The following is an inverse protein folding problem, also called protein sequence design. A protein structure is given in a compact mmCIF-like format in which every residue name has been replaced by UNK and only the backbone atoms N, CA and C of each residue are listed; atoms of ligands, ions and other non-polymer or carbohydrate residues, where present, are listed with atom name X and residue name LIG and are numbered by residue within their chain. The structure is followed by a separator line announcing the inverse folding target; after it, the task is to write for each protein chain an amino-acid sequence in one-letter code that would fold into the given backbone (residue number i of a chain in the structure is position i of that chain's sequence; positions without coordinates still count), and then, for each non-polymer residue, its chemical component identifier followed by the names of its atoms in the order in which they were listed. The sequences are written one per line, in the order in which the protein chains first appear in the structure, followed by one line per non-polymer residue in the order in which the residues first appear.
data_IF_577471372670
#
_entry.id   IF_577471372670
#
_cell.length_a   1.000
_cell.length_b   1.000
_cell.length_c   1.000
_cell.angle_alpha   90.00
_cell.angle_beta   90.00
_cell.angle_gamma   90.00
#
_symmetry.space_group_name_H-M   'P 1'
#
loop_
_entity.id
_entity.type
_entity.pdbx_description
1 polymer ?
#
# COMPACT_ATOMS: atom_id res chain seq x y z
N UNK A 1 -42.85 64.69 -31.71
CA UNK A 1 -42.55 63.53 -32.74
C UNK A 1 -41.40 63.16 -32.53
N UNK A 2 -41.49 61.65 -32.68
CA UNK A 2 -41.17 60.22 -32.55
C UNK A 2 -40.05 60.41 -32.82
N UNK A 3 -38.81 59.21 -32.64
CA UNK A 3 -38.23 58.06 -33.07
C UNK A 3 -36.23 58.71 -33.37
N UNK A 4 -35.74 57.93 -32.21
CA UNK A 4 -34.75 57.01 -33.30
C UNK A 4 -33.24 56.63 -31.91
N UNK A 5 -33.52 55.20 -31.73
CA UNK A 5 -32.27 54.62 -32.08
C UNK A 5 -32.38 54.29 -30.42
N UNK A 6 -31.94 53.26 -29.49
CA UNK A 6 -31.94 52.55 -28.21
C UNK A 6 -30.66 51.64 -28.65
N UNK A 7 -30.02 51.49 -28.40
CA UNK A 7 -28.80 50.10 -27.95
C UNK A 7 -28.85 49.99 -26.83
N UNK A 8 -29.25 49.25 -26.62
CA UNK A 8 -28.66 48.29 -25.51
C UNK A 8 -26.85 47.32 -25.68
N UNK A 9 -26.49 47.64 -24.64
CA UNK A 9 -24.78 47.26 -24.29
C UNK A 9 -24.93 45.39 -24.75
N UNK A 10 -23.74 44.81 -25.38
CA UNK A 10 -23.29 43.68 -25.31
C UNK A 10 -23.06 42.86 -24.28
N UNK A 11 -23.45 41.68 -24.19
CA UNK A 11 -23.81 40.86 -22.90
C UNK A 11 -22.40 40.50 -22.90
N UNK A 12 -21.90 40.27 -21.44
CA UNK A 12 -20.96 38.96 -21.16
C UNK A 12 -20.99 37.69 -21.61
N UNK A 13 -19.61 37.42 -22.59
CA UNK A 13 -19.67 36.25 -22.45
C UNK A 13 -18.00 35.58 -21.90
N UNK A 14 -17.96 35.46 -20.73
CA UNK A 14 -16.61 35.00 -20.42
C UNK A 14 -16.21 33.55 -20.70
N UNK A 15 -15.41 33.35 -21.47
CA UNK A 15 -14.72 31.76 -21.76
C UNK A 15 -14.37 31.36 -21.15
N UNK A 16 -15.38 30.10 -20.27
CA UNK A 16 -15.21 29.20 -19.57
C UNK A 16 -13.79 28.46 -19.02
N UNK A 17 -13.75 28.76 -18.10
CA UNK A 17 -12.87 27.95 -17.23
C UNK A 17 -13.29 26.58 -17.29
N UNK A 18 -12.44 25.86 -18.64
CA UNK A 18 -12.43 24.74 -18.78
C UNK A 18 -12.19 24.07 -17.78
N UNK A 19 -13.09 23.81 -16.59
CA UNK A 19 -12.83 22.58 -15.86
C UNK A 19 -11.82 21.27 -16.35
N UNK A 20 -10.94 21.03 -16.70
CA UNK A 20 -10.44 20.16 -17.06
C UNK A 20 -11.05 18.50 -16.06
N UNK A 21 -11.90 18.60 -16.52
CA UNK A 21 -12.60 16.80 -16.17
C UNK A 21 -11.48 15.61 -16.24
N UNK A 22 -10.44 15.71 -15.40
CA UNK A 22 -9.88 14.76 -15.38
C UNK A 22 -10.01 13.21 -15.63
N UNK A 23 -9.02 13.12 -16.99
CA UNK A 23 -9.13 11.91 -17.80
C UNK A 23 -8.31 10.83 -17.18
N UNK A 24 -8.77 10.23 -15.80
CA UNK A 24 -7.62 9.15 -14.91
C UNK A 24 -7.54 8.00 -15.85
N UNK A 25 -8.42 7.19 -16.76
CA UNK A 25 -8.84 6.39 -17.03
C UNK A 25 -7.97 5.93 -18.51
N UNK A 26 -7.13 7.12 -19.47
CA UNK A 26 -6.75 6.77 -20.66
C UNK A 26 -5.20 6.74 -20.26
N UNK A 27 -4.46 7.14 -19.35
CA UNK A 27 -3.32 6.63 -19.86
C UNK A 27 -2.59 5.71 -18.10
N UNK A 28 -3.81 5.04 -17.59
CA UNK A 28 -3.03 4.20 -17.02
C UNK A 28 -2.08 2.96 -17.75
N UNK A 29 -1.37 2.25 -17.22
CA UNK A 29 -0.60 1.60 -17.87
C UNK A 29 0.42 1.76 -18.92
N UNK A 30 0.53 3.05 -19.19
CA UNK A 30 1.33 4.08 -19.96
C UNK A 30 2.39 4.80 -19.15
N UNK A 31 3.37 5.17 -19.59
CA UNK A 31 4.31 6.00 -18.58
C UNK A 31 4.62 7.28 -19.14
N UNK A 32 4.89 8.28 -18.01
CA UNK A 32 4.73 10.03 -18.58
C UNK A 32 6.20 10.14 -18.52
N UNK A 33 6.31 11.43 -18.81
CA UNK A 33 7.40 12.45 -19.32
C UNK A 33 8.64 12.20 -18.62
N UNK A 34 8.73 11.70 -17.36
CA UNK A 34 9.52 11.00 -16.74
C UNK A 34 9.64 9.62 -16.70
N UNK A 35 9.14 8.98 -17.42
CA UNK A 35 9.29 7.31 -17.78
C UNK A 35 8.83 6.43 -16.32
N UNK A 36 8.12 7.15 -15.69
CA UNK A 36 7.57 6.41 -14.70
C UNK A 36 6.13 5.85 -14.94
N UNK A 37 5.83 4.60 -14.65
CA UNK A 37 4.36 3.94 -14.81
C UNK A 37 3.14 4.80 -14.41
N UNK A 38 2.21 4.73 -15.09
CA UNK A 38 0.99 5.24 -14.51
C UNK A 38 0.01 4.38 -14.15
N UNK A 39 -0.09 4.51 -12.61
CA UNK A 39 -1.01 3.54 -11.65
C UNK A 39 -2.38 4.35 -11.25
N UNK A 40 -3.17 3.30 -10.97
CA UNK A 40 -4.59 3.60 -9.94
C UNK A 40 -4.60 2.60 -9.01
N UNK A 41 -5.02 2.73 -7.78
CA UNK A 41 -5.30 2.02 -6.45
C UNK A 41 -6.77 1.42 -7.45
N UNK A 42 -6.34 0.03 -7.21
CA UNK A 42 -7.42 -1.06 -7.70
C UNK A 42 -8.14 -1.87 -6.26
N UNK A 43 -8.94 -1.46 -5.37
CA UNK A 43 -9.64 -2.44 -4.39
C UNK A 43 -8.68 -2.44 -3.41
N UNK A 44 -7.75 -3.30 -3.11
CA UNK A 44 -6.69 -3.57 -1.65
C UNK A 44 -5.34 -3.51 -2.97
N UNK A 45 -4.94 -3.72 -3.74
CA UNK A 45 -4.21 -3.18 -4.87
C UNK A 45 -3.69 -2.31 -6.13
N UNK A 46 -3.25 -2.42 -7.09
CA UNK A 46 -2.66 -1.16 -8.01
C UNK A 46 -3.16 -1.65 -9.41
N UNK A 47 -3.53 -1.16 -10.40
CA UNK A 47 -3.62 -1.39 -11.48
C UNK A 47 -2.93 -0.17 -12.47
N UNK A 48 -2.00 -1.10 -13.22
CA UNK A 48 -1.44 -2.38 -13.15
C UNK A 48 -0.82 -3.15 -12.02
N UNK A 49 -1.18 -4.05 -11.80
CA UNK A 49 -0.81 -4.88 -10.95
C UNK A 49 0.58 -5.22 -10.61
N UNK A 50 1.12 -6.18 -11.28
CA UNK A 50 2.42 -6.69 -11.22
C UNK A 50 3.67 -6.10 -11.18
N UNK A 51 4.05 -4.98 -12.07
CA UNK A 51 5.60 -4.14 -12.11
C UNK A 51 5.15 -3.54 -10.43
N UNK A 52 3.92 -2.38 -9.63
CA UNK A 52 4.18 -2.33 -8.94
C UNK A 52 4.29 -3.28 -7.20
N UNK A 53 3.82 -4.33 -7.58
CA UNK A 53 3.77 -4.88 -6.31
C UNK A 53 5.77 -5.74 -6.48
N UNK A 54 6.27 -5.65 -7.40
CA UNK A 54 7.38 -6.28 -7.86
C UNK A 54 8.11 -4.91 -7.42
N UNK A 55 7.98 -3.64 -7.51
CA UNK A 55 8.96 -2.87 -7.29
C UNK A 55 8.92 -2.57 -5.63
N UNK A 56 7.64 -2.61 -5.23
CA UNK A 56 7.64 -2.41 -3.92
C UNK A 56 8.02 -3.53 -3.11
N UNK A 57 8.29 -4.95 -3.80
CA UNK A 57 8.99 -6.12 -3.08
C UNK A 57 10.53 -5.36 -3.08
N UNK A 58 10.91 -5.18 -3.91
CA UNK A 58 12.22 -4.41 -4.59
C UNK A 58 12.79 -3.36 -3.85
N UNK A 59 11.89 -2.59 -3.59
CA UNK A 59 11.90 -1.50 -2.51
C UNK A 59 12.16 -1.64 -0.60
N UNK A 60 11.31 -2.77 -0.36
CA UNK A 60 11.44 -3.00 0.81
C UNK A 60 12.45 -3.88 1.14
N UNK A 61 13.18 -4.87 0.63
CA UNK A 61 14.22 -5.54 0.77
C UNK A 61 15.62 -4.76 0.17
N UNK A 62 15.39 -3.60 -0.83
CA UNK A 62 16.71 -3.09 -0.32
C UNK A 62 16.89 -2.01 0.70
N UNK A 63 15.81 -2.01 1.19
CA UNK A 63 15.94 -0.77 2.67
C UNK A 63 15.73 -1.80 3.98
N UNK A 64 15.45 -3.22 3.81
CA UNK A 64 15.57 -4.27 5.05
C UNK A 64 17.45 -4.40 5.76
N UNK A 65 17.60 -3.79 6.58
CA UNK A 65 19.15 -4.01 7.07
C UNK A 65 18.99 -3.90 8.73
N UNK A 66 18.11 -4.23 9.45
CA UNK A 66 18.02 -4.08 10.69
C UNK A 66 17.34 -5.13 10.84
N UNK A 67 16.79 -6.08 12.56
CA UNK A 67 15.92 -7.03 12.73
C UNK A 67 14.58 -6.53 12.72
N UNK A 68 13.79 -5.98 12.34
CA UNK A 68 12.82 -5.47 12.24
C UNK A 68 11.88 -6.55 12.42
N UNK A 69 10.72 -6.92 13.79
CA UNK A 69 9.86 -8.28 13.84
C UNK A 69 8.53 -7.71 13.40
N UNK A 70 8.60 -6.44 12.88
CA UNK A 70 7.14 -6.09 13.02
C UNK A 70 7.08 -4.85 12.35
N UNK A 71 6.31 -4.52 11.45
CA UNK A 71 5.84 -3.23 10.41
C UNK A 71 6.54 -1.90 11.14
N UNK A 72 5.43 -1.91 12.60
CA UNK A 72 5.51 -0.43 13.64
C UNK A 72 7.03 -0.71 14.20
N UNK A 73 7.77 -2.00 14.06
CA UNK A 73 9.35 -1.66 14.47
C UNK A 73 10.25 -0.60 13.45
N UNK A 74 9.81 -0.83 12.32
CA UNK A 74 10.55 0.16 10.92
C UNK A 74 10.49 1.35 11.27
N UNK A 75 11.61 2.47 11.45
CA UNK A 75 11.64 3.40 11.59
C UNK A 75 11.00 4.37 10.39
N UNK A 76 10.04 5.28 11.16
CA UNK A 76 9.45 6.00 10.09
C UNK A 76 9.99 6.94 8.67
N UNK A 77 11.36 7.19 8.62
CA UNK A 77 12.59 7.66 7.37
C UNK A 77 12.66 6.47 6.77
N UNK A 78 12.77 5.15 7.42
CA UNK A 78 13.46 4.29 6.36
C UNK A 78 11.63 3.49 5.62
N UNK A 79 10.38 3.98 6.26
CA UNK A 79 9.24 3.72 5.46
C UNK A 79 9.19 4.44 4.23
N UNK A 80 9.17 5.57 4.72
CA UNK A 80 9.19 6.93 3.91
C UNK A 80 10.55 6.98 2.70
N UNK A 81 11.41 5.65 3.15
CA UNK A 81 12.72 5.55 1.53
C UNK A 81 12.05 5.03 0.85
N UNK A 82 11.61 3.37 1.68
CA UNK A 82 10.66 2.75 0.53
C UNK A 82 9.83 3.38 -0.17
N UNK A 83 8.80 3.95 0.27
CA UNK A 83 7.81 5.25 -0.79
C UNK A 83 8.63 5.67 -2.00
N UNK A 84 9.84 6.05 -1.23
CA UNK A 84 10.05 7.36 -2.45
C UNK A 84 10.99 6.36 -3.61
N UNK A 85 11.33 5.30 -2.97
CA UNK A 85 11.97 4.69 -4.23
C UNK A 85 10.73 3.80 -4.74
N UNK A 86 9.46 3.85 -4.64
CA UNK A 86 8.28 3.72 -5.32
C UNK A 86 7.63 4.68 -6.02
N UNK A 87 7.84 5.70 -5.52
CA UNK A 87 7.70 7.20 -6.00
C UNK A 87 8.37 7.25 -7.45
N UNK A 88 9.47 6.86 -7.39
CA UNK A 88 10.45 7.19 -8.98
C UNK A 88 10.12 6.25 -9.58
N UNK A 89 9.76 5.30 -9.82
CA UNK A 89 8.81 4.28 -10.90
C UNK A 89 7.43 4.16 -11.00
N UNK A 90 7.01 5.13 -11.11
CA UNK A 90 5.16 5.39 -10.80
C UNK A 90 5.13 6.37 -10.58
N UNK A 91 3.63 6.70 -11.64
CA UNK A 91 3.13 8.35 -11.43
C UNK A 91 1.65 7.73 -10.58
N UNK A 92 0.92 8.70 -10.52
CA UNK A 92 -0.66 8.65 -10.41
C UNK A 92 -1.11 10.27 -10.25
N UNK A 93 -2.55 10.37 -10.18
CA UNK A 93 -3.14 11.46 -9.74
C UNK A 93 -2.79 11.84 -8.34
N UNK A 94 -2.80 13.15 -8.02
CA UNK A 94 -2.95 13.64 -6.72
C UNK A 94 -3.79 13.37 -5.92
N UNK A 95 -4.98 12.88 -6.20
CA UNK A 95 -6.11 12.78 -5.68
C UNK A 95 -5.92 11.31 -5.32
N UNK A 96 -5.54 10.35 -6.07
CA UNK A 96 -4.81 8.78 -5.67
C UNK A 96 -3.74 8.75 -4.17
N UNK A 97 -3.23 9.69 -4.15
CA UNK A 97 -1.72 9.56 -3.04
C UNK A 97 -2.35 9.05 -2.20
N UNK A 98 -3.17 9.74 -1.37
CA UNK A 98 -3.59 8.85 -0.11
C UNK A 98 -4.02 7.10 0.19
N UNK A 99 -4.49 6.90 -1.13
CA UNK A 99 -4.96 5.57 -1.35
C UNK A 99 -3.60 4.80 -1.72
N UNK A 100 -3.06 4.96 -2.74
CA UNK A 100 -1.81 4.08 -3.41
C UNK A 100 -0.88 4.52 -1.68
N UNK A 101 -0.16 5.44 -1.30
CA UNK A 101 0.41 4.99 0.05
C UNK A 101 -0.27 4.00 1.28
N UNK A 102 -1.33 4.13 1.29
CA UNK A 102 -1.87 3.35 2.10
C UNK A 102 -1.60 1.55 2.12
N UNK A 103 -2.12 1.68 0.68
CA UNK A 103 -2.06 0.65 -0.34
C UNK A 103 -0.47 -0.02 -0.06
N UNK A 104 0.69 0.96 -0.35
CA UNK A 104 1.86 0.32 -0.22
C UNK A 104 2.32 0.03 1.01
N UNK A 105 2.00 0.48 2.29
CA UNK A 105 2.37 0.20 3.86
C UNK A 105 2.07 -0.84 4.22
N UNK A 106 0.23 -1.05 3.72
CA UNK A 106 -0.64 -2.43 4.17
C UNK A 106 0.66 -3.25 3.47
N UNK A 107 0.85 -3.40 2.36
CA UNK A 107 1.64 -4.48 1.22
C UNK A 107 2.61 -5.20 2.39
N UNK A 108 3.46 -3.77 2.53
CA UNK A 108 5.00 -4.25 2.63
C UNK A 108 4.87 -4.97 4.37
N UNK A 109 3.76 -4.38 4.88
CA UNK A 109 3.15 -4.63 6.52
C UNK A 109 2.93 -6.35 6.78
N UNK A 110 2.18 -6.66 5.03
CA UNK A 110 1.89 -8.43 5.04
C UNK A 110 2.76 -8.96 4.93
N UNK A 111 4.24 -8.03 3.49
CA UNK A 111 4.79 -8.99 3.60
C UNK A 111 5.87 -9.25 4.60
N UNK A 112 5.87 -8.32 5.08
CA UNK A 112 7.10 -8.24 6.58
C UNK A 112 6.86 -9.97 8.15
N UNK A 113 5.59 -9.64 7.49
CA UNK A 113 4.51 -10.89 8.21
C UNK A 113 5.25 -12.40 7.94
N UNK A 114 5.57 -12.13 6.46
CA UNK A 114 5.62 -13.09 6.23
C UNK A 114 7.32 -14.15 6.54
N UNK A 115 7.46 -13.27 7.13
CA UNK A 115 8.71 -13.84 7.99
C UNK A 115 8.56 -14.70 9.24
N UNK A 116 6.86 -15.07 9.88
CA UNK A 116 6.75 -15.69 10.37
C UNK A 116 6.54 -16.97 9.54
N UNK A 117 5.57 -17.44 8.55
CA UNK A 117 5.82 -18.48 7.84
C UNK A 117 7.28 -18.93 7.65
N UNK A 118 8.09 -18.25 7.14
CA UNK A 118 9.48 -18.63 6.72
C UNK A 118 10.44 -18.98 8.21
N UNK A 119 10.32 -18.77 9.38
CA UNK A 119 10.78 -18.78 10.85
C UNK A 119 10.06 -20.25 10.94
N UNK A 120 8.39 -20.71 10.26
CA UNK A 120 8.22 -21.81 10.91
C UNK A 120 8.86 -23.32 9.99
N UNK A 121 9.44 -22.41 8.71
CA UNK A 121 9.77 -23.70 7.75
C UNK A 121 11.26 -23.73 8.05
N UNK A 122 12.01 -22.61 8.82
CA UNK A 122 13.77 -22.61 8.79
C UNK A 122 13.99 -22.08 7.34
N UNK A 123 13.25 -21.56 6.86
CA UNK A 123 13.75 -21.43 5.24
C UNK A 123 14.43 -19.25 5.16
N UNK A 124 15.16 -19.25 5.56
CA UNK A 124 15.82 -17.62 5.56
C UNK A 124 15.14 -17.02 4.06
N UNK A 125 14.61 -16.07 3.78
CA UNK A 125 14.29 -15.16 2.72
C UNK A 125 16.37 -15.10 2.03
N UNK A 126 15.99 -15.13 0.56
CA UNK A 126 17.43 -14.27 -0.11
C UNK A 126 17.94 -13.22 0.17
N UNK A 127 16.55 -11.87 0.23
CA UNK A 127 16.87 -10.63 0.92
C UNK A 127 17.40 -10.28 2.35
N UNK A 128 17.44 -11.73 3.04
CA UNK A 128 17.69 -11.02 4.31
C UNK A 128 18.86 -11.48 4.88
N UNK A 129 19.76 -10.35 5.14
CA UNK A 129 21.60 -10.94 5.91
C UNK A 129 21.49 -12.27 7.01
N UNK A 130 22.20 -13.14 6.60
CA UNK A 130 22.49 -14.09 7.49
C UNK A 130 22.49 -13.67 9.01
N UNK A 131 23.03 -12.25 9.31
CA UNK A 131 23.28 -12.03 10.77
C UNK A 131 21.89 -11.29 11.05
N UNK A 132 20.76 -10.66 10.49
CA UNK A 132 19.88 -10.54 10.93
C UNK A 132 18.91 -11.54 10.93
N UNK A 133 18.79 -12.40 10.28
CA UNK A 133 18.20 -13.63 10.53
C UNK A 133 18.21 -14.22 11.78
N UNK A 134 19.82 -13.91 11.77
CA UNK A 134 19.89 -15.21 12.97
C UNK A 134 19.44 -14.07 14.75
N UNK A 135 19.73 -12.72 14.42
CA UNK A 135 19.57 -11.93 15.42
C UNK A 135 17.45 -12.07 15.82
N UNK A 136 17.16 -12.19 14.64
CA UNK A 136 15.77 -11.90 14.32
C UNK A 136 15.63 -13.69 15.13
N UNK A 137 15.74 -15.15 15.16
CA UNK A 137 15.66 -15.86 15.85
C UNK A 137 16.32 -16.22 17.20
N UNK A 138 16.95 -15.30 17.29
CA UNK A 138 17.37 -15.31 18.92
C UNK A 138 16.64 -14.48 19.67
N UNK A 139 16.04 -13.72 19.10
CA UNK A 139 15.02 -12.97 20.02
C UNK A 139 13.46 -14.23 20.08
N UNK A 140 13.25 -14.50 19.09
CA UNK A 140 12.02 -15.31 18.98
C UNK A 140 11.98 -16.63 20.03
N UNK A 141 13.50 -17.05 19.91
CA UNK A 141 13.27 -18.31 20.91
C UNK A 141 14.20 -18.05 22.23
N UNK A 142 13.57 -16.43 22.79
CA UNK A 142 14.13 -15.87 23.88
C UNK A 142 12.79 -16.17 25.07
N UNK A 143 12.86 -16.66 26.13
CA UNK A 143 11.57 -17.21 26.76
C UNK A 143 10.87 -15.65 26.81
N UNK A 144 10.57 -14.56 26.78
CA UNK A 144 9.90 -13.85 26.82
C UNK A 144 8.85 -13.46 25.82
N UNK A 145 9.49 -13.92 24.51
CA UNK A 145 8.96 -14.18 23.18
C UNK A 145 7.93 -15.69 23.58
N UNK A 146 8.30 -16.48 24.10
CA UNK A 146 7.63 -17.68 24.07
C UNK A 146 6.78 -17.94 25.18
N UNK A 147 6.69 -16.73 26.33
CA UNK A 147 5.63 -16.99 27.24
C UNK A 147 4.77 -15.65 26.53
N UNK A 148 4.57 -15.06 25.55
CA UNK A 148 4.02 -14.07 24.90
C UNK A 148 2.96 -15.26 24.06
N UNK A 149 3.31 -15.91 23.05
CA UNK A 149 2.93 -16.57 22.58
C UNK A 149 2.11 -17.81 23.09
N UNK A 150 2.38 -18.42 23.89
CA UNK A 150 1.18 -19.05 24.72
C UNK A 150 0.53 -18.45 25.53
N UNK A 151 0.52 -17.56 25.79
CA UNK A 151 -0.67 -16.42 26.53
C UNK A 151 -1.82 -16.38 24.96
N UNK A 152 -1.27 -16.01 23.96
CA UNK A 152 -2.02 -15.68 23.06
C UNK A 152 -2.68 -16.61 22.52
N UNK A 153 -2.14 -17.77 22.21
CA UNK A 153 -2.80 -18.97 21.56
C UNK A 153 -3.97 -19.42 22.87
N UNK A 154 -3.68 -19.26 23.59
CA UNK A 154 -4.36 -19.80 25.31
C UNK A 154 -5.33 -18.97 24.87
N UNK A 155 -5.92 -17.86 24.90
CA UNK A 155 -6.95 -16.76 24.63
C UNK A 155 -7.49 -16.81 23.47
N UNK A 156 -6.99 -17.43 22.23
CA UNK A 156 -7.41 -17.79 21.08
C UNK A 156 -8.35 -18.63 20.70
N UNK A 157 -7.97 -20.07 21.81
CA UNK A 157 -8.79 -21.54 21.95
C UNK A 157 -9.93 -21.24 22.82
N UNK A 158 -9.85 -20.23 23.61
CA UNK A 158 -10.66 -19.42 24.43
C UNK A 158 -12.41 -19.46 24.10
N UNK A 159 -12.22 -18.92 22.34
CA UNK A 159 -13.63 -18.78 21.71
C UNK A 159 -14.25 -20.09 21.53
N UNK A 160 -15.58 -19.84 21.74
CA UNK A 160 -16.21 -20.79 21.42
C UNK A 160 -17.11 -20.59 19.82
N UNK A 161 -16.46 -21.44 19.24
CA UNK A 161 -16.78 -22.05 17.59
C UNK A 161 -17.83 -22.04 17.58
N UNK A 162 -18.81 -20.33 17.04
CA UNK A 162 -20.11 -20.54 16.39
C UNK A 162 -20.24 -21.45 15.81
N UNK A 163 -21.65 -22.31 16.05
CA UNK A 163 -22.63 -23.58 15.63
C UNK A 163 -22.58 -22.65 13.95
N UNK A 164 -22.32 -23.28 12.84
CA UNK A 164 -23.31 -22.93 11.71
C UNK A 164 -24.78 -23.04 12.14
N UNK A 165 -25.46 -22.37 11.36
CA UNK A 165 -26.81 -22.29 11.38
C UNK A 165 -26.97 -22.99 10.44
N UNK A 166 -27.58 -24.44 10.95
CA UNK A 166 -28.37 -25.66 10.04
C UNK A 166 -29.58 -24.73 9.43
N UNK A 167 -29.85 -25.20 8.20
CA UNK A 167 -30.96 -24.71 7.45
C UNK A 167 -31.74 -25.52 7.85
N UNK A 168 -32.69 -25.32 8.61
CA UNK A 168 -34.19 -26.67 8.75
C UNK A 168 -34.75 -26.26 7.35
N UNK A 169 -34.89 -27.00 6.14
CA UNK A 169 -36.30 -27.03 5.13
C UNK A 169 -37.64 -27.09 6.27
N UNK A 170 -38.53 -26.45 5.63
CA UNK A 170 -39.73 -26.62 5.44
C UNK A 170 -40.21 -25.79 4.15
#
# INVERSE_FOLDING_TARGET
MDLGGNSRPPTIHTPTKASTQWKDPLNVGKYDELQRLIIIPDGMGFYPSIQPVNAMVESMCSCYREPWRYWKDVPLNIRERMFDGFKMKFAWSLEHEPKIRETFFRKCSRRLNLLWYARKQDMRPSWIHEDIWKTLNEYWDSPKFKKNTLKKEAQTSGLPRSPHPSHKEE
#
